data_IF_302977837010
#
_entry.id   IF_302977837010
#
_cell.length_a   1.000
_cell.length_b   1.000
_cell.length_c   1.000
_cell.angle_alpha   90.00
_cell.angle_beta   90.00
_cell.angle_gamma   90.00
#
_symmetry.space_group_name_H-M   'P 1'
#
loop_
_entity.id
_entity.type
_entity.pdbx_description
1 polymer ?
#
# COMPACT_ATOMS: atom_id res chain seq x y z
N UNK A 1 -27.30 -42.94 -47.34
CA UNK A 1 -27.20 -42.23 -46.58
C UNK A 1 -28.02 -42.45 -45.30
N UNK A 2 -28.71 -43.32 -44.83
CA UNK A 2 -29.77 -44.13 -44.41
C UNK A 2 -29.64 -44.48 -42.75
N UNK A 3 -28.10 -44.90 -42.29
CA UNK A 3 -27.91 -45.43 -41.01
C UNK A 3 -27.54 -44.41 -40.19
N UNK A 4 -27.45 -43.30 -41.11
CA UNK A 4 -26.92 -41.95 -39.63
C UNK A 4 -27.91 -41.24 -39.15
N UNK A 5 -29.06 -41.13 -40.04
CA UNK A 5 -30.48 -40.46 -39.67
C UNK A 5 -31.40 -41.36 -38.62
N UNK A 6 -31.21 -43.21 -38.87
CA UNK A 6 -31.48 -43.99 -37.99
C UNK A 6 -30.34 -44.09 -36.37
N UNK A 7 -29.37 -43.61 -36.77
CA UNK A 7 -28.49 -43.23 -35.21
C UNK A 7 -29.49 -42.38 -34.61
N UNK A 8 -29.74 -40.66 -35.16
CA UNK A 8 -29.91 -39.73 -34.32
C UNK A 8 -31.62 -39.93 -34.17
N UNK A 9 -32.47 -40.45 -34.68
CA UNK A 9 -33.50 -40.87 -34.05
C UNK A 9 -33.85 -41.76 -32.79
N UNK A 10 -32.86 -42.51 -33.03
CA UNK A 10 -32.90 -43.58 -31.69
C UNK A 10 -32.28 -42.73 -30.56
N UNK A 11 -30.98 -41.92 -30.67
CA UNK A 11 -30.73 -41.29 -29.57
C UNK A 11 -32.18 -39.89 -28.94
N UNK A 12 -32.55 -39.70 -29.79
CA UNK A 12 -33.36 -38.83 -29.85
C UNK A 12 -35.14 -39.39 -28.53
N UNK A 13 -34.48 -40.59 -29.13
CA UNK A 13 -36.09 -41.54 -28.38
C UNK A 13 -35.45 -42.03 -26.97
N UNK A 14 -34.06 -42.50 -27.10
CA UNK A 14 -33.39 -42.87 -25.91
C UNK A 14 -33.62 -41.12 -24.33
N UNK A 15 -33.38 -40.55 -25.17
CA UNK A 15 -32.83 -39.14 -24.06
C UNK A 15 -34.33 -38.74 -23.85
N UNK A 16 -35.86 -39.35 -24.27
CA UNK A 16 -37.16 -39.01 -23.93
C UNK A 16 -37.72 -39.55 -22.45
N UNK A 17 -37.09 -41.10 -22.21
CA UNK A 17 -37.08 -41.96 -21.53
C UNK A 17 -36.26 -42.17 -20.33
N UNK A 18 -35.38 -40.89 -20.08
CA UNK A 18 -34.72 -40.59 -18.73
C UNK A 18 -35.32 -39.66 -18.25
N UNK A 19 -36.89 -39.26 -18.02
CA UNK A 19 -37.49 -38.67 -17.12
C UNK A 19 -37.23 -39.14 -15.59
N UNK A 20 -36.41 -39.03 -14.79
CA UNK A 20 -36.50 -39.41 -13.92
C UNK A 20 -37.75 -39.08 -12.95
N UNK A 21 -38.44 -39.61 -12.40
CA UNK A 21 -39.73 -39.25 -11.57
C UNK A 21 -39.28 -38.47 -10.11
N UNK A 22 -38.82 -37.24 -10.25
CA UNK A 22 -38.39 -36.72 -9.04
C UNK A 22 -39.67 -36.84 -8.02
N UNK A 23 -39.83 -37.53 -7.17
CA UNK A 23 -40.94 -37.94 -5.74
C UNK A 23 -40.54 -36.50 -5.24
N UNK A 24 -41.21 -35.57 -4.59
CA UNK A 24 -40.87 -34.28 -3.75
C UNK A 24 -40.38 -35.06 -2.45
N UNK A 25 -39.43 -34.60 -2.09
CA UNK A 25 -39.33 -34.60 -0.63
C UNK A 25 -39.84 -34.11 0.54
N UNK A 26 -40.85 -34.98 1.43
CA UNK A 26 -41.31 -34.43 2.50
C UNK A 26 -40.58 -33.99 3.55
N UNK A 27 -39.77 -32.64 3.14
CA UNK A 27 -38.88 -31.91 4.27
C UNK A 27 -40.29 -31.62 5.55
N UNK A 28 -39.63 -32.27 6.94
CA UNK A 28 -40.50 -31.62 7.85
C UNK A 28 -40.53 -29.79 8.20
N UNK A 29 -41.48 -29.83 8.82
CA UNK A 29 -41.58 -28.39 9.10
C UNK A 29 -40.65 -28.17 10.41
N UNK A 30 -39.19 -27.30 10.35
CA UNK A 30 -38.70 -27.03 11.28
C UNK A 30 -39.36 -26.08 12.52
N UNK A 31 -39.82 -26.07 13.36
CA UNK A 31 -40.46 -25.74 14.51
C UNK A 31 -39.48 -24.17 14.50
N UNK A 32 -40.41 -23.08 14.12
CA UNK A 32 -39.62 -21.71 14.27
C UNK A 32 -39.87 -21.33 15.91
N UNK A 33 -38.48 -21.50 16.31
CA UNK A 33 -38.53 -20.63 17.59
C UNK A 33 -38.37 -19.59 17.80
N UNK A 34 -38.59 -18.92 19.00
CA UNK A 34 -39.31 -17.68 18.96
C UNK A 34 -38.18 -16.69 19.00
N UNK A 35 -38.11 -16.52 17.52
CA UNK A 35 -36.84 -15.68 17.67
C UNK A 35 -37.47 -13.88 18.00
N UNK A 36 -38.79 -13.73 18.50
CA UNK A 36 -39.27 -12.14 18.77
C UNK A 36 -38.69 -11.92 19.83
N UNK A 37 -38.75 -13.26 21.03
CA UNK A 37 -38.01 -13.13 22.60
C UNK A 37 -36.36 -12.69 22.25
N UNK A 38 -35.85 -12.52 21.33
CA UNK A 38 -34.36 -12.45 21.25
C UNK A 38 -34.57 -11.15 20.64
N UNK A 39 -35.95 -10.47 19.94
CA UNK A 39 -35.75 -8.76 19.80
C UNK A 39 -36.36 -7.85 20.39
N UNK A 40 -37.40 -8.73 21.39
CA UNK A 40 -37.36 -7.80 22.65
C UNK A 40 -36.44 -7.87 23.72
N UNK A 41 -35.34 -8.70 24.38
CA UNK A 41 -34.36 -8.60 24.88
C UNK A 41 -33.37 -7.78 24.72
N UNK A 42 -33.03 -7.61 22.97
CA UNK A 42 -32.21 -6.65 22.57
C UNK A 42 -32.58 -5.16 22.87
N UNK A 43 -34.01 -4.78 22.41
CA UNK A 43 -34.39 -3.47 22.61
C UNK A 43 -34.54 -3.32 24.25
N UNK A 44 -34.44 -4.20 25.21
CA UNK A 44 -34.37 -3.70 26.54
C UNK A 44 -32.84 -3.30 27.30
N UNK A 45 -32.08 -4.13 26.70
CA UNK A 45 -30.42 -4.23 26.42
C UNK A 45 -30.39 -2.65 25.99
N UNK A 46 -30.71 -1.85 24.90
CA UNK A 46 -30.27 -0.85 24.06
C UNK A 46 -31.11 -0.06 25.24
N UNK A 47 -32.31 -0.07 25.86
CA UNK A 47 -32.99 1.28 26.24
C UNK A 47 -32.10 1.10 28.06
N UNK A 48 -31.76 0.20 28.66
CA UNK A 48 -30.88 0.27 29.69
C UNK A 48 -29.37 1.30 29.42
N UNK A 49 -28.93 0.74 28.93
CA UNK A 49 -27.68 1.32 28.00
C UNK A 49 -27.49 2.76 27.99
N UNK A 50 -28.96 3.60 27.36
CA UNK A 50 -29.15 4.86 26.98
C UNK A 50 -29.23 5.38 28.10
N UNK A 51 -30.29 4.90 29.18
CA UNK A 51 -30.78 5.34 29.64
C UNK A 51 -29.48 5.75 31.29
N UNK A 52 -28.67 5.26 31.19
CA UNK A 52 -27.15 5.44 31.97
C UNK A 52 -26.53 6.21 31.73
N UNK A 53 -26.43 6.85 29.86
CA UNK A 53 -25.68 7.73 29.76
C UNK A 53 -26.39 9.20 30.17
N UNK A 54 -27.56 9.38 30.21
CA UNK A 54 -28.02 11.11 30.08
C UNK A 54 -28.17 11.35 31.81
N UNK A 55 -27.90 10.32 32.68
CA UNK A 55 -28.24 11.36 34.57
C UNK A 55 -26.66 11.39 34.21
N UNK A 56 -25.93 11.26 33.60
CA UNK A 56 -24.49 11.48 34.12
C UNK A 56 -23.55 13.55 33.58
N UNK A 57 -25.04 13.31 32.52
CA UNK A 57 -24.95 14.84 32.27
C UNK A 57 -25.67 16.00 33.07
N UNK A 58 -25.70 15.80 34.65
CA UNK A 58 -26.53 16.92 35.07
C UNK A 58 -25.51 17.10 36.68
N UNK A 59 -24.62 16.69 36.48
CA UNK A 59 -23.61 17.23 37.61
C UNK A 59 -22.45 18.49 37.72
N UNK A 60 -22.23 19.26 36.75
CA UNK A 60 -21.58 20.58 36.78
C UNK A 60 -22.27 21.77 36.15
N UNK A 61 -22.79 22.03 37.14
CA UNK A 61 -23.18 23.55 37.69
C UNK A 61 -23.88 24.38 39.01
N UNK A 62 -22.22 24.46 39.58
CA UNK A 62 -22.77 25.93 40.44
C UNK A 62 -21.36 25.84 41.87
N UNK A 63 -21.70 26.94 41.81
CA UNK A 63 -20.77 27.23 43.05
C UNK A 63 -19.22 28.15 42.09
N UNK A 64 -18.85 29.34 41.76
CA UNK A 64 -18.16 30.30 42.62
C UNK A 64 -18.70 31.37 42.98
N UNK A 65 -18.45 31.61 44.39
CA UNK A 65 -18.39 32.84 44.85
C UNK A 65 -17.87 32.90 46.02
N UNK A 66 -17.12 34.05 45.95
CA UNK A 66 -16.51 34.98 46.26
C UNK A 66 -16.06 34.29 48.19
N UNK A 67 -14.35 34.62 48.34
CA UNK A 67 -14.03 35.05 49.50
C UNK A 67 -12.47 35.68 49.06
N UNK A 68 -12.02 37.02 49.41
CA UNK A 68 -10.83 37.68 49.26
C UNK A 68 -10.36 38.19 50.60
N UNK A 69 -9.14 37.68 51.31
CA UNK A 69 -8.48 38.39 52.31
C UNK A 69 -7.31 38.30 52.73
N UNK A 70 -6.69 39.40 51.87
CA UNK A 70 -5.66 40.54 51.64
C UNK A 70 -5.02 39.71 52.93
N UNK A 71 -3.34 39.48 52.34
CA UNK A 71 -2.03 39.89 52.93
C UNK A 71 -1.30 40.60 52.30
N UNK A 72 -0.40 41.73 51.90
CA UNK A 72 0.20 42.26 51.71
C UNK A 72 1.57 42.28 52.55
N UNK A 73 2.48 42.56 51.58
CA UNK A 73 3.80 43.37 51.66
C UNK A 73 5.13 43.32 50.90
N UNK A 74 5.14 44.21 50.22
CA UNK A 74 6.64 44.45 49.61
C UNK A 74 8.00 43.84 48.87
N UNK A 75 9.19 44.25 48.04
CA UNK A 75 9.15 45.64 47.75
C UNK A 75 9.32 46.40 46.38
N UNK A 76 9.17 47.38 46.27
CA UNK A 76 10.10 48.23 45.07
C UNK A 76 10.29 47.50 43.89
N UNK A 77 10.60 47.85 42.77
CA UNK A 77 10.44 49.66 42.14
C UNK A 77 10.35 49.50 40.71
N UNK A 78 10.42 50.20 39.60
CA UNK A 78 9.40 51.55 39.87
C UNK A 78 9.15 52.72 38.52
N UNK A 79 8.23 53.48 38.45
CA UNK A 79 7.93 54.59 38.02
C UNK A 79 7.61 54.79 36.52
N UNK A 80 6.99 55.79 36.27
CA UNK A 80 5.98 56.66 34.94
C UNK A 80 4.91 55.63 34.30
N UNK A 81 3.92 56.23 33.57
CA UNK A 81 3.31 57.74 34.15
C UNK A 81 2.22 58.21 32.94
N UNK A 82 1.15 57.72 33.84
CA UNK A 82 -0.37 58.54 32.50
C UNK A 82 -0.87 58.31 31.14
N UNK A 83 -2.11 57.55 31.59
CA UNK A 83 -3.13 58.02 30.66
C UNK A 83 -3.35 57.93 29.14
N UNK A 84 -4.36 57.95 28.73
CA UNK A 84 -5.14 59.06 28.42
C UNK A 84 -7.03 58.27 28.61
N UNK A 85 -7.79 59.47 28.70
CA UNK A 85 -9.45 59.28 28.80
C UNK A 85 -10.40 59.50 28.03
N UNK A 86 -10.94 58.51 27.77
CA UNK A 86 -12.80 59.00 27.26
C UNK A 86 -12.93 59.53 26.29
N UNK A 87 -13.80 59.75 25.08
CA UNK A 87 -14.81 59.79 24.94
C UNK A 87 -16.12 59.11 23.76
N UNK A 88 -17.08 58.40 23.28
CA UNK A 88 -18.36 58.91 23.32
C UNK A 88 -18.37 59.48 21.76
N UNK A 89 -19.08 58.42 20.70
CA UNK A 89 -20.24 58.09 20.30
C UNK A 89 -21.16 58.71 19.25
N UNK A 90 -21.15 58.32 18.32
CA UNK A 90 -22.47 58.26 17.47
C UNK A 90 -22.24 57.49 15.99
N UNK A 91 -23.53 56.98 15.65
CA UNK A 91 -23.41 55.45 14.36
C UNK A 91 -24.98 55.63 14.38
N UNK A 92 -25.22 56.67 13.19
CA UNK A 92 -26.73 55.65 12.64
C UNK A 92 -26.39 55.75 10.74
N UNK A 93 -27.94 55.65 10.25
CA UNK A 93 -27.76 55.26 9.10
C UNK A 93 -27.25 55.69 7.85
N UNK A 94 -26.50 55.72 6.48
CA UNK A 94 -27.52 54.93 5.46
C UNK A 94 -26.78 54.33 4.54
N UNK A 95 -27.01 53.40 3.43
CA UNK A 95 -26.77 52.69 2.33
C UNK A 95 -25.58 53.64 1.35
N UNK A 96 -25.03 52.18 0.76
CA UNK A 96 -25.01 52.34 -0.50
C UNK A 96 -24.11 50.97 -0.51
N UNK A 97 -24.12 50.42 -2.70
CA UNK A 97 -23.53 49.55 -3.35
C UNK A 97 -23.21 50.38 -4.19
N UNK A 98 -22.18 49.73 -5.28
CA UNK A 98 -21.84 48.84 -5.70
C UNK A 98 -20.14 48.53 -5.78
N UNK A 99 -19.60 47.53 -6.82
CA UNK A 99 -19.20 47.10 -7.46
C UNK A 99 -17.52 46.04 -7.63
N UNK A 100 -17.10 45.83 -8.02
CA UNK A 100 -15.98 44.94 -8.32
C UNK A 100 -15.01 46.00 -8.54
N UNK A 101 -13.54 44.63 -8.60
CA UNK A 101 -12.68 45.29 -8.90
C UNK A 101 -11.58 43.89 -8.76
N UNK A 102 -10.72 43.54 -9.74
CA UNK A 102 -9.55 42.30 -10.04
C UNK A 102 -8.54 43.17 -9.83
N UNK A 103 -7.63 41.84 -9.00
CA UNK A 103 -6.22 42.30 -9.20
C UNK A 103 -5.18 41.60 -10.22
N UNK A 104 -4.92 42.57 -11.05
CA UNK A 104 -3.88 42.72 -12.36
C UNK A 104 -2.36 42.65 -11.61
N UNK A 105 -1.38 41.48 -11.21
CA UNK A 105 -0.25 41.48 -11.30
C UNK A 105 0.96 40.56 -11.69
N UNK A 106 1.28 40.85 -13.12
CA UNK A 106 2.67 41.14 -13.40
C UNK A 106 3.14 39.54 -13.32
N UNK A 107 3.94 38.80 -14.62
CA UNK A 107 4.44 37.40 -15.33
C UNK A 107 5.90 38.18 -15.38
N UNK A 108 7.10 37.41 -14.67
CA UNK A 108 8.52 37.54 -14.24
C UNK A 108 9.11 36.11 -15.59
N UNK A 109 9.94 36.47 -16.57
CA UNK A 109 10.28 35.59 -17.15
C UNK A 109 11.39 34.95 -16.77
N UNK A 110 11.41 33.76 -16.47
CA UNK A 110 12.34 32.72 -16.62
C UNK A 110 12.80 31.86 -17.61
N UNK A 111 14.50 31.45 -18.60
CA UNK A 111 15.10 31.12 -19.54
C UNK A 111 14.90 29.33 -19.42
N UNK A 112 14.35 28.92 -20.55
CA UNK A 112 14.77 27.92 -21.34
C UNK A 112 16.26 27.30 -21.55
N UNK A 113 17.08 26.63 -21.18
CA UNK A 113 18.42 26.67 -22.40
C UNK A 113 17.86 25.35 -23.67
N UNK A 114 18.30 25.92 -24.63
CA UNK A 114 17.86 25.30 -25.70
C UNK A 114 18.84 24.17 -26.20
N UNK A 115 19.18 23.30 -26.43
CA UNK A 115 20.11 22.39 -26.66
C UNK A 115 19.95 21.43 -28.25
N UNK A 116 20.55 22.23 -29.55
CA UNK A 116 19.77 22.29 -30.75
C UNK A 116 20.80 20.78 -31.44
N UNK A 117 19.73 19.93 -32.64
CA UNK A 117 20.24 18.94 -33.23
C UNK A 117 21.70 19.33 -34.10
N UNK A 118 22.45 18.58 -33.83
CA UNK A 118 23.49 18.55 -34.96
C UNK A 118 23.40 17.06 -35.54
N UNK A 119 22.93 17.37 -36.82
CA UNK A 119 22.82 16.06 -38.18
C UNK A 119 24.50 15.75 -38.60
N UNK A 120 24.82 14.37 -38.56
CA UNK A 120 25.66 14.16 -39.64
C UNK A 120 25.38 12.33 -40.12
N UNK A 121 26.11 12.66 -41.39
CA UNK A 121 25.44 11.41 -42.27
C UNK A 121 25.52 9.78 -42.08
N UNK A 122 24.38 9.39 -42.63
CA UNK A 122 25.01 7.73 -42.46
C UNK A 122 26.39 7.31 -43.29
N UNK A 123 26.84 6.13 -42.55
CA UNK A 123 27.86 5.32 -43.38
C UNK A 123 27.41 3.86 -43.51
N UNK A 124 27.35 2.79 -44.39
CA UNK A 124 26.86 1.78 -44.40
C UNK A 124 27.75 0.63 -44.99
N UNK A 125 28.74 -0.05 -44.01
CA UNK A 125 29.20 -1.29 -45.01
C UNK A 125 29.20 -3.19 -43.89
N UNK A 126 28.70 -3.83 -44.17
CA UNK A 126 29.04 -5.01 -44.21
C UNK A 126 29.57 -5.95 -43.02
N UNK A 127 28.68 -6.79 -42.30
CA UNK A 127 29.00 -7.72 -41.82
C UNK A 127 30.43 -8.87 -42.23
N UNK A 128 30.68 -8.96 -41.57
CA UNK A 128 31.44 -10.28 -41.86
C UNK A 128 31.74 -11.16 -40.93
N UNK A 129 32.20 -12.68 -41.48
CA UNK A 129 31.63 -13.66 -39.73
C UNK A 129 33.60 -14.37 -39.87
N UNK A 130 33.53 -14.81 -38.93
CA UNK A 130 34.80 -15.78 -38.67
C UNK A 130 34.42 -16.04 -37.25
N UNK A 131 34.33 -17.75 -37.05
CA UNK A 131 34.85 -18.43 -35.87
C UNK A 131 36.19 -18.63 -35.92
N UNK A 132 37.41 -18.41 -35.01
CA UNK A 132 37.64 -19.75 -34.45
C UNK A 132 37.70 -20.15 -32.63
N UNK A 133 36.98 -20.68 -31.90
CA UNK A 133 37.76 -21.97 -31.18
C UNK A 133 38.80 -21.44 -29.76
N UNK A 134 38.29 -21.66 -28.94
CA UNK A 134 38.73 -22.17 -27.65
C UNK A 134 40.32 -22.06 -27.43
N UNK A 135 40.52 -21.59 -26.16
CA UNK A 135 41.93 -22.21 -25.20
C UNK A 135 41.74 -21.84 -23.71
N UNK A 136 42.06 -22.40 -22.88
CA UNK A 136 41.62 -22.03 -21.67
C UNK A 136 42.66 -21.82 -21.16
N UNK A 137 43.22 -20.90 -20.35
CA UNK A 137 44.28 -20.60 -18.86
C UNK A 137 43.30 -19.86 -18.15
N UNK A 138 43.37 -20.46 -17.21
CA UNK A 138 42.82 -20.42 -15.72
C UNK A 138 44.18 -19.82 -15.31
N UNK A 139 44.62 -18.79 -14.40
CA UNK A 139 45.48 -18.11 -13.64
C UNK A 139 45.27 -17.08 -12.80
N UNK A 140 44.85 -17.17 -11.39
CA UNK A 140 44.43 -16.43 -10.39
C UNK A 140 45.73 -15.42 -10.04
N UNK A 141 45.37 -13.67 -9.78
CA UNK A 141 46.14 -13.11 -9.07
C UNK A 141 44.96 -11.93 -8.32
N UNK A 142 45.22 -12.32 -6.84
CA UNK A 142 44.19 -11.37 -5.87
C UNK A 142 45.39 -10.54 -5.47
N UNK A 143 45.44 -9.13 -5.58
CA UNK A 143 46.10 -8.25 -5.28
C UNK A 143 45.85 -7.95 -3.37
N UNK A 144 46.58 -8.51 -2.57
CA UNK A 144 47.95 -7.54 -1.35
C UNK A 144 46.77 -6.58 -1.18
N UNK A 145 46.16 -6.31 0.12
CA UNK A 145 46.25 -5.38 1.21
C UNK A 145 46.85 -5.78 2.75
N UNK A 146 47.61 -5.66 3.54
CA UNK A 146 47.59 -6.13 4.53
C UNK A 146 47.48 -4.86 5.89
N UNK A 147 47.03 -5.17 6.96
CA UNK A 147 47.82 -4.47 8.01
C UNK A 147 48.61 -5.17 8.67
N UNK A 148 49.60 -4.13 9.17
CA UNK A 148 50.45 -3.99 9.89
C UNK A 148 50.82 -4.88 11.27
N UNK A 149 52.04 -5.39 11.47
CA UNK A 149 52.91 -6.20 12.67
C UNK A 149 52.06 -5.41 13.74
N UNK A 150 52.04 -6.28 15.12
CA UNK A 150 52.54 -5.38 16.25
C UNK A 150 53.80 -6.70 17.03
N UNK A 151 54.59 -6.71 17.20
CA UNK A 151 55.49 -7.47 17.89
C UNK A 151 55.84 -6.57 19.23
N UNK A 152 55.76 -8.26 20.61
CA UNK A 152 55.91 -7.93 21.80
C UNK A 152 56.87 -9.02 22.17
N UNK A 153 58.06 -8.92 22.12
CA UNK A 153 59.51 -10.02 22.54
C UNK A 153 58.98 -9.81 24.41
N UNK A 154 58.95 -10.74 24.94
CA UNK A 154 58.83 -11.12 26.12
C UNK A 154 60.14 -12.16 26.06
N UNK A 155 61.08 -12.39 26.40
CA UNK A 155 62.39 -13.46 26.50
C UNK A 155 62.11 -13.92 28.32
N UNK A 156 61.86 -15.04 28.40
CA UNK A 156 63.36 -15.54 29.02
C UNK A 156 62.40 -17.17 29.52
N UNK A 157 63.07 -18.38 29.24
CA UNK A 157 63.35 -19.50 30.05
C UNK A 157 62.90 -21.32 29.18
N UNK A 158 64.04 -21.75 29.20
CA UNK A 158 63.79 -23.35 29.52
C UNK A 158 63.26 -24.27 28.67
N UNK A 159 63.70 -25.26 28.35
CA UNK A 159 63.60 -26.33 27.60
C UNK A 159 62.30 -27.00 27.89
N UNK A 160 61.56 -27.67 26.95
CA UNK A 160 60.55 -28.77 27.23
C UNK A 160 59.48 -29.41 26.07
N UNK A 161 60.43 -30.70 25.79
CA UNK A 161 59.68 -31.20 24.23
C UNK A 161 58.66 -31.52 24.83
N UNK A 162 57.34 -30.79 24.54
CA UNK A 162 55.98 -31.49 24.56
C UNK A 162 55.26 -31.07 23.33
N UNK A 163 55.08 -32.04 22.71
CA UNK A 163 54.07 -31.55 21.24
C UNK A 163 52.55 -31.51 21.63
N UNK A 164 52.38 -30.09 22.58
CA UNK A 164 51.02 -29.49 22.52
C UNK A 164 50.57 -29.19 21.34
N UNK A 165 49.41 -29.91 20.96
CA UNK A 165 49.09 -29.57 19.49
C UNK A 165 48.24 -28.67 19.88
N UNK A 166 48.42 -27.28 19.81
CA UNK A 166 48.15 -26.12 20.03
C UNK A 166 47.14 -25.82 19.18
N UNK A 167 45.65 -25.91 19.48
CA UNK A 167 44.49 -25.82 18.87
C UNK A 167 44.36 -24.51 19.05
N UNK A 168 44.68 -23.43 18.32
CA UNK A 168 44.77 -22.53 17.92
C UNK A 168 43.32 -21.87 17.96
N UNK A 169 41.94 -21.90 18.95
CA UNK A 169 40.94 -21.29 18.56
C UNK A 169 40.81 -19.68 18.23
N UNK A 170 40.85 -19.96 17.17
CA UNK A 170 40.59 -18.09 16.91
C UNK A 170 38.87 -17.61 16.73
N UNK A 171 39.03 -17.03 17.80
CA UNK A 171 37.63 -16.84 17.83
C UNK A 171 37.38 -15.37 16.70
N UNK A 172 36.43 -16.01 15.70
CA UNK A 172 35.91 -15.16 14.37
C UNK A 172 34.81 -14.20 15.00
N UNK A 173 35.27 -12.91 15.66
CA UNK A 173 33.94 -11.92 15.78
C UNK A 173 33.03 -12.30 14.28
N UNK A 174 31.23 -12.28 14.75
CA UNK A 174 30.59 -12.22 13.76
C UNK A 174 30.35 -11.08 13.12
N UNK A 175 30.16 -10.65 11.46
CA UNK A 175 29.73 -9.43 11.55
C UNK A 175 28.23 -8.88 11.64
N UNK A 176 27.88 -7.47 11.82
CA UNK A 176 26.31 -7.39 11.43
C UNK A 176 25.49 -8.10 10.65
N UNK A 177 25.70 -8.33 9.57
CA UNK A 177 25.04 -9.05 8.57
C UNK A 177 24.54 -10.68 8.93
N UNK A 178 26.04 -11.31 9.83
CA UNK A 178 26.40 -12.59 10.39
C UNK A 178 24.99 -12.95 11.56
N UNK A 179 25.03 -12.07 12.24
CA UNK A 179 24.70 -11.75 13.21
C UNK A 179 23.41 -11.44 12.95
N UNK A 180 22.95 -10.94 12.21
CA UNK A 180 21.31 -10.59 11.77
C UNK A 180 20.75 -11.98 11.11
N UNK A 181 21.19 -12.57 10.08
CA UNK A 181 21.11 -14.21 9.91
C UNK A 181 21.00 -15.25 10.70
N UNK A 182 22.22 -14.67 11.83
CA UNK A 182 21.65 -15.59 13.35
C UNK A 182 20.11 -15.47 13.89
N UNK A 183 19.98 -14.47 13.89
CA UNK A 183 19.18 -14.28 14.84
C UNK A 183 17.59 -14.19 13.80
N UNK A 184 17.48 -13.77 12.47
CA UNK A 184 16.71 -14.27 11.57
C UNK A 184 16.48 -15.69 12.10
N UNK A 185 17.45 -16.79 12.00
CA UNK A 185 16.85 -18.40 12.08
C UNK A 185 16.48 -18.24 13.18
N UNK A 186 16.83 -17.42 14.14
CA UNK A 186 16.56 -17.75 15.46
C UNK A 186 14.62 -16.96 15.59
N UNK A 187 14.40 -16.04 14.93
CA UNK A 187 13.62 -15.38 14.84
C UNK A 187 12.05 -16.67 14.19
N UNK A 188 12.72 -17.12 13.37
CA UNK A 188 11.82 -18.18 12.13
C UNK A 188 11.66 -19.21 12.96
N UNK A 189 12.51 -19.84 13.81
CA UNK A 189 12.04 -20.94 14.62
C UNK A 189 11.39 -20.82 15.70
N UNK A 190 11.52 -19.59 16.72
CA UNK A 190 10.74 -19.05 17.23
C UNK A 190 8.75 -18.82 16.97
N UNK A 191 8.77 -18.25 15.61
CA UNK A 191 7.59 -18.65 14.99
C UNK A 191 7.13 -19.63 14.43
N UNK A 192 7.92 -20.86 14.09
CA UNK A 192 7.14 -22.27 13.89
C UNK A 192 6.70 -22.61 15.58
N UNK A 193 7.86 -22.82 16.41
CA UNK A 193 7.23 -23.24 17.86
C UNK A 193 6.23 -22.20 18.47
N UNK A 194 5.48 -21.15 17.95
CA UNK A 194 4.72 -20.76 18.47
C UNK A 194 5.05 -19.97 19.72
N UNK A 195 6.20 -19.83 20.01
CA UNK A 195 6.76 -18.80 21.00
C UNK A 195 7.07 -17.14 20.29
N UNK A 196 5.93 -16.56 20.50
CA UNK A 196 5.57 -15.34 20.22
C UNK A 196 7.07 -14.30 20.70
N UNK A 197 6.85 -14.16 22.00
CA UNK A 197 7.90 -13.39 22.81
C UNK A 197 9.08 -13.47 22.12
N UNK A 198 9.76 -15.00 22.09
CA UNK A 198 11.10 -15.16 21.39
C UNK A 198 11.02 -14.08 20.14
N UNK A 199 10.29 -14.78 19.16
CA UNK A 199 9.92 -14.53 17.84
C UNK A 199 10.20 -12.84 17.54
N UNK A 200 8.91 -11.91 18.90
CA UNK A 200 9.52 -10.56 18.32
C UNK A 200 10.79 -10.15 18.58
N UNK A 201 11.36 -11.01 20.46
CA UNK A 201 12.60 -10.35 20.41
C UNK A 201 13.73 -10.19 19.46
N UNK A 202 13.92 -11.38 18.97
CA UNK A 202 14.97 -11.64 18.04
C UNK A 202 14.83 -11.12 16.12
N UNK A 203 13.58 -10.98 16.25
CA UNK A 203 13.14 -10.02 14.55
C UNK A 203 13.47 -8.72 14.64
N UNK A 204 13.58 -7.95 16.38
CA UNK A 204 13.94 -6.98 17.37
C UNK A 204 15.42 -6.59 16.96
N UNK A 205 16.09 -7.51 17.32
CA UNK A 205 17.47 -8.14 16.81
C UNK A 205 18.07 -8.12 15.41
N UNK A 206 17.44 -8.67 14.72
CA UNK A 206 17.72 -8.35 13.24
C UNK A 206 17.57 -6.50 13.09
N UNK A 207 16.46 -6.28 13.38
CA UNK A 207 16.64 -5.12 13.25
C UNK A 207 17.62 -3.66 13.52
N UNK A 208 18.23 -4.25 14.94
CA UNK A 208 18.93 -3.96 15.37
C UNK A 208 20.68 -3.53 14.67
N UNK A 209 20.71 -4.84 14.07
CA UNK A 209 21.92 -5.17 13.49
C UNK A 209 21.87 -4.87 11.85
N UNK A 210 20.67 -4.78 11.47
CA UNK A 210 20.59 -4.71 10.32
C UNK A 210 19.44 -3.81 9.62
N UNK A 211 19.50 -2.80 10.21
CA UNK A 211 17.84 -1.55 10.48
C UNK A 211 16.89 -1.49 8.90
N UNK A 212 17.66 -1.94 7.72
CA UNK A 212 17.23 -2.21 6.17
C UNK A 212 16.81 -2.81 5.83
N UNK A 213 16.52 -4.22 7.14
CA UNK A 213 16.13 -5.75 6.50
C UNK A 213 14.45 -5.58 6.37
N UNK A 214 14.14 -5.36 5.19
CA UNK A 214 12.17 -5.22 4.66
C UNK A 214 11.86 -6.31 5.21
N UNK A 215 12.29 -7.85 5.47
CA UNK A 215 11.78 -8.74 5.20
C UNK A 215 11.54 -9.43 6.70
N UNK A 216 12.33 -8.67 7.39
CA UNK A 216 12.48 -8.92 9.23
C UNK A 216 11.39 -7.92 9.57
N UNK A 217 11.32 -6.56 9.04
CA UNK A 217 10.41 -5.45 9.24
C UNK A 217 9.20 -5.88 8.97
N UNK A 218 8.42 -6.49 7.72
CA UNK A 218 7.36 -7.19 7.38
C UNK A 218 7.31 -8.12 8.42
N UNK A 219 8.02 -9.32 8.93
CA UNK A 219 8.01 -10.27 9.62
C UNK A 219 7.44 -10.03 11.21
N UNK A 220 7.84 -9.01 11.84
CA UNK A 220 8.15 -8.45 12.80
C UNK A 220 6.86 -7.27 12.41
N UNK A 221 6.60 -6.56 12.01
CA UNK A 221 4.88 -6.25 11.96
C UNK A 221 3.88 -7.37 11.69
N UNK A 222 3.94 -8.13 11.47
CA UNK A 222 2.58 -9.27 11.06
C UNK A 222 2.75 -9.64 12.33
N UNK A 223 3.88 -10.17 13.36
CA UNK A 223 3.03 -10.77 14.83
C UNK A 223 3.16 -9.38 15.81
N UNK A 224 3.40 -8.07 15.40
CA UNK A 224 2.19 -7.20 16.35
C UNK A 224 1.24 -7.38 16.21
N UNK A 225 1.06 -6.67 14.90
CA UNK A 225 -0.53 -7.80 14.54
C UNK A 225 -1.47 -8.15 15.04
N UNK A 226 -0.63 -9.90 14.54
CA UNK A 226 -1.62 -10.73 15.32
C UNK A 226 -1.57 -11.26 16.88
N UNK A 227 -0.82 -10.25 17.43
CA UNK A 227 -1.18 -9.72 18.74
C UNK A 227 -2.00 -9.25 19.19
N UNK A 228 -2.26 -8.44 18.40
CA UNK A 228 -3.89 -7.38 18.45
C UNK A 228 -3.27 -6.37 18.78
N UNK A 229 -1.60 -5.54 18.53
CA UNK A 229 -0.78 -4.04 18.40
C UNK A 229 -0.63 -3.62 16.70
N UNK A 230 -2.21 -3.83 16.44
CA UNK A 230 -2.04 -2.95 14.62
C UNK A 230 -1.22 -1.69 14.51
N UNK A 231 -1.45 -0.27 16.15
CA UNK A 231 -0.13 0.28 15.82
C UNK A 231 0.72 0.45 16.30
N UNK A 232 1.74 -0.66 16.80
CA UNK A 232 2.92 -0.72 16.42
C UNK A 232 3.12 -1.56 15.21
N UNK A 233 2.45 -2.21 14.74
CA UNK A 233 2.70 -3.08 13.16
C UNK A 233 2.54 -1.57 12.14
N UNK A 234 2.08 -0.83 12.26
CA UNK A 234 1.65 0.30 11.41
C UNK A 234 3.65 1.17 11.80
N UNK A 235 3.95 1.36 12.62
CA UNK A 235 4.75 2.23 12.83
C UNK A 235 6.55 1.25 12.62
N UNK A 236 6.15 -0.04 12.79
CA UNK A 236 7.50 -0.55 12.12
C UNK A 236 7.33 -0.50 10.43
N UNK A 237 6.27 -0.54 9.94
CA UNK A 237 6.50 -0.80 8.59
C UNK A 237 6.77 0.82 7.77
N UNK A 238 5.94 1.63 8.47
CA UNK A 238 6.12 3.15 8.24
C UNK A 238 7.48 4.17 8.42
N UNK A 239 8.03 3.52 10.04
CA UNK A 239 9.70 3.78 9.53
C UNK A 239 10.22 3.18 8.64
N UNK A 240 10.05 1.66 8.04
CA UNK A 240 10.98 1.25 6.92
C UNK A 240 10.52 1.41 5.64
N UNK A 241 9.58 2.39 5.59
CA UNK A 241 9.20 2.83 4.15
C UNK A 241 9.73 4.43 4.30
N UNK A 242 10.87 4.87 5.38
CA UNK A 242 11.38 6.38 5.72
C UNK A 242 13.27 5.42 5.15
N UNK A 243 13.09 4.46 5.35
CA UNK A 243 14.56 4.16 4.87
C UNK A 243 14.67 3.61 3.23
N UNK A 244 14.35 2.90 3.06
CA UNK A 244 13.82 2.58 1.95
C UNK A 244 12.39 2.93 1.08
N UNK A 245 12.50 4.66 0.46
CA UNK A 245 11.57 4.90 -0.47
C UNK A 245 11.26 4.28 -1.18
N UNK A 246 12.00 3.46 -2.03
CA UNK A 246 11.41 2.58 -3.24
C UNK A 246 11.41 1.20 -3.19
N UNK A 247 11.33 0.95 -1.94
CA UNK A 247 11.22 -0.03 -1.33
C UNK A 247 9.56 -0.62 -1.62
N UNK A 248 8.99 -1.48 -2.36
CA UNK A 248 7.80 -2.27 -2.62
C UNK A 248 6.56 -2.64 -1.72
N UNK A 249 7.95 -3.46 -0.95
CA UNK A 249 7.08 -4.47 0.15
C UNK A 249 6.53 -4.11 1.25
N UNK A 250 6.95 -3.23 1.88
CA UNK A 250 6.73 -2.59 3.14
C UNK A 250 5.13 -1.76 2.90
N UNK A 251 5.51 -1.17 1.35
CA UNK A 251 4.52 -0.02 1.43
C UNK A 251 3.18 -1.26 0.94
N UNK A 252 2.90 -2.38 0.17
CA UNK A 252 2.09 -3.03 -0.01
C UNK A 252 1.62 -3.58 1.42
N UNK A 253 2.70 -4.47 2.56
CA UNK A 253 1.96 -4.57 3.67
C UNK A 253 1.48 -3.87 4.80
N UNK A 254 1.84 -2.31 4.39
CA UNK A 254 0.87 -1.44 5.26
C UNK A 254 0.09 -0.58 4.68
N UNK A 255 -0.56 -1.03 3.54
CA UNK A 255 -1.76 -0.67 2.54
C UNK A 255 -2.57 -2.54 3.03
N UNK A 256 -2.36 -3.42 2.74
CA UNK A 256 -3.20 -4.55 3.56
C UNK A 256 -3.37 -4.73 4.77
N UNK A 257 -2.47 -4.00 5.86
CA UNK A 257 -2.69 -3.79 7.15
C UNK A 257 -3.89 -3.17 7.24
N UNK A 258 -3.71 -1.40 6.46
CA UNK A 258 -4.86 -0.59 6.66
C UNK A 258 -6.30 -1.27 5.89
N UNK A 259 -5.99 -2.05 5.11
CA UNK A 259 -7.54 -2.60 4.33
C UNK A 259 -8.20 -3.66 5.35
N UNK A 260 -7.02 -4.45 6.09
CA UNK A 260 -7.39 -5.52 7.73
C UNK A 260 -8.10 -4.72 8.56
N UNK A 261 -7.47 -3.43 8.78
CA UNK A 261 -8.04 -2.34 9.62
C UNK A 261 -9.66 -1.95 9.68
N UNK A 262 -10.01 -1.60 8.19
CA UNK A 262 -11.29 -1.36 7.80
C UNK A 262 -10.75 -0.34 7.23
N UNK A 263 -9.81 0.68 7.26
CA UNK A 263 -9.62 2.21 6.81
C UNK A 263 -9.06 1.95 5.63
N UNK A 264 -10.25 1.60 4.61
CA UNK A 264 -9.67 1.49 3.05
C UNK A 264 -9.21 2.74 2.71
N UNK A 265 -9.92 4.11 2.96
CA UNK A 265 -9.74 5.69 2.50
C UNK A 265 -8.23 5.47 2.88
N UNK A 266 -7.61 5.35 3.83
CA UNK A 266 -6.41 5.78 3.72
C UNK A 266 -5.08 4.15 3.59
N UNK A 267 -5.70 2.96 2.72
CA UNK A 267 -5.07 2.04 2.07
C UNK A 267 -4.09 2.85 1.00
N UNK A 268 -4.46 3.61 0.61
CA UNK A 268 -4.20 4.13 -0.80
C UNK A 268 -2.96 4.90 -0.53
N UNK A 269 -2.59 5.34 0.50
CA UNK A 269 -1.54 6.66 1.40
C UNK A 269 -0.25 5.93 1.10
N UNK A 270 0.09 4.87 1.48
CA UNK A 270 1.28 3.93 1.29
C UNK A 270 1.68 3.86 -0.07
N UNK A 271 0.86 3.77 -1.15
CA UNK A 271 1.03 3.76 -2.99
C UNK A 271 0.51 4.96 -3.44
N UNK A 272 0.80 5.90 -3.19
CA UNK A 272 0.75 7.28 -3.43
C UNK A 272 2.14 7.25 -4.45
N UNK A 273 3.10 7.36 -3.92
CA UNK A 273 4.52 6.99 -4.45
C UNK A 273 4.62 6.00 -4.97
N UNK A 274 5.43 5.95 -6.68
CA UNK A 274 5.36 5.20 -7.70
C UNK A 274 6.52 4.80 -7.74
N UNK A 275 7.35 3.32 -7.24
CA UNK A 275 8.82 3.17 -7.27
C UNK A 275 9.09 2.94 -8.95
N UNK A 276 10.11 3.35 -9.23
CA UNK A 276 10.31 3.20 -10.72
C UNK A 276 10.25 2.11 -11.30
N UNK A 277 10.62 0.69 -10.45
CA UNK A 277 10.39 -0.79 -11.16
C UNK A 277 8.97 -1.06 -10.56
N UNK A 278 8.45 -0.69 -10.06
CA UNK A 278 7.07 -1.31 -9.46
C UNK A 278 5.87 -2.67 -10.09
N UNK A 279 5.96 -3.61 -8.90
CA UNK A 279 5.93 -4.78 -9.34
C UNK A 279 4.10 -4.67 -9.92
N UNK A 280 3.69 -5.77 -10.61
CA UNK A 280 2.16 -6.46 -11.44
C UNK A 280 1.48 -5.96 -9.82
N UNK A 281 2.19 -6.75 -9.04
CA UNK A 281 1.78 -6.74 -7.26
C UNK A 281 1.62 -5.29 -6.52
N UNK A 282 2.07 -4.43 -7.01
CA UNK A 282 2.39 -2.90 -6.19
C UNK A 282 1.16 -2.26 -7.49
N UNK A 283 1.05 -2.64 -8.45
CA UNK A 283 0.23 -1.54 -9.56
C UNK A 283 -1.01 -2.33 -9.58
N UNK A 284 -1.15 -3.10 -9.50
CA UNK A 284 -2.66 -3.89 -9.33
C UNK A 284 -3.21 -3.43 -7.86
N UNK A 285 -2.17 -3.41 -6.79
CA UNK A 285 -3.12 -3.02 -5.38
C UNK A 285 -3.83 -1.91 -5.72
N UNK A 286 -2.85 -0.78 -6.08
CA UNK A 286 -2.49 0.48 -6.15
C UNK A 286 -3.51 1.34 -7.12
N UNK A 287 -3.54 0.30 -8.58
CA UNK A 287 -4.94 0.81 -9.34
C UNK A 287 -6.59 0.53 -8.61
N UNK A 288 -6.47 -0.92 -7.80
CA UNK A 288 -7.85 -1.22 -7.35
C UNK A 288 -8.32 -0.12 -5.96
N UNK A 289 -7.79 0.38 -5.11
CA UNK A 289 -7.19 1.35 -4.27
C UNK A 289 -7.72 2.45 -4.64
N UNK A 290 -7.21 3.02 -6.02
CA UNK A 290 -7.06 4.12 -6.37
C UNK A 290 -8.76 4.68 -7.08
N UNK A 291 -9.16 3.65 -7.66
CA UNK A 291 -10.47 3.24 -8.34
C UNK A 291 -11.45 3.12 -7.41
N UNK A 292 -11.49 2.30 -6.13
CA UNK A 292 -11.97 2.28 -4.90
C UNK A 292 -12.14 3.55 -4.29
N UNK A 293 -11.02 4.25 -4.13
CA UNK A 293 -10.92 6.10 -3.65
C UNK A 293 -11.46 7.14 -4.94
N UNK A 294 -11.67 6.85 -6.13
CA UNK A 294 -12.17 7.73 -7.16
C UNK A 294 -11.25 8.74 -7.28
N UNK A 295 -9.50 8.21 -7.61
CA UNK A 295 -8.41 8.93 -7.58
C UNK A 295 -8.18 8.35 -8.84
N UNK A 296 -9.05 8.74 -9.57
CA UNK A 296 -9.27 8.22 -11.23
C UNK A 296 -7.80 8.56 -11.68
N UNK A 297 -6.70 9.59 -11.72
CA UNK A 297 -5.74 9.93 -12.17
C UNK A 297 -4.60 9.05 -11.96
N UNK A 298 -4.43 8.53 -10.29
CA UNK A 298 -3.50 7.18 -9.90
C UNK A 298 -3.96 6.63 -10.35
N UNK A 299 -5.51 6.00 -10.71
CA UNK A 299 -5.86 4.78 -11.47
C UNK A 299 -5.37 4.28 -12.43
N UNK A 300 -5.73 5.50 -13.90
CA UNK A 300 -5.40 5.48 -14.83
C UNK A 300 -3.70 5.56 -15.08
N UNK A 301 -2.96 6.37 -14.24
CA UNK A 301 -1.28 5.71 -14.54
C UNK A 301 -1.25 4.21 -14.03
N UNK A 302 -1.60 3.90 -13.03
CA UNK A 302 -1.32 2.30 -12.78
C UNK A 302 -1.98 1.56 -13.63
N UNK A 303 -3.04 1.87 -14.19
CA UNK A 303 -3.62 0.34 -15.34
C UNK A 303 -2.84 0.62 -16.84
N UNK A 304 -2.71 2.18 -17.15
CA UNK A 304 -1.47 1.74 -17.97
C UNK A 304 0.08 1.10 -17.86
N UNK A 305 0.70 1.39 -16.90
CA UNK A 305 2.08 0.58 -16.39
C UNK A 305 1.43 -0.77 -16.45
N UNK A 306 -0.02 -1.30 -15.81
CA UNK A 306 -0.02 -2.97 -15.74
C UNK A 306 0.04 -3.41 -17.28
N UNK A 307 -0.76 -2.68 -17.98
CA UNK A 307 -0.98 -3.05 -19.47
C UNK A 307 0.12 -2.87 -20.65
N UNK A 308 1.41 -2.30 -20.21
CA UNK A 308 2.86 -2.23 -20.64
C UNK A 308 3.51 -3.65 -20.14
N UNK A 309 3.24 -4.08 -19.11
CA UNK A 309 3.82 -5.29 -18.33
C UNK A 309 3.37 -6.93 -18.57
N UNK A 310 1.99 -6.26 -18.48
CA UNK A 310 1.12 -7.67 -19.11
C UNK A 310 -0.07 -7.92 -19.97
N UNK A 311 0.83 -7.17 -21.24
CA UNK A 311 -0.32 -7.12 -22.02
C UNK A 311 -1.41 -7.94 -22.74
N UNK A 312 -1.00 -9.41 -22.35
CA UNK A 312 -1.93 -10.37 -22.62
C UNK A 312 -3.48 -10.45 -21.61
N UNK A 313 -3.42 -9.76 -20.35
CA UNK A 313 -4.27 -9.89 -19.28
C UNK A 313 -5.31 -8.89 -19.43
N UNK A 314 -6.11 -9.37 -20.46
CA UNK A 314 -7.51 -8.80 -20.96
C UNK A 314 -8.26 -7.58 -19.31
N UNK A 315 -7.68 -8.12 -17.96
CA UNK A 315 -8.51 -7.61 -16.63
C UNK A 315 -7.71 -6.25 -16.72
N UNK A 316 -6.61 -6.11 -16.88
CA UNK A 316 -5.38 -4.71 -17.07
C UNK A 316 -6.27 -3.70 -18.09
N UNK A 317 -6.94 -4.54 -19.07
CA UNK A 317 -7.00 -3.57 -20.67
C UNK A 317 -9.03 -2.90 -19.93
N UNK A 318 -9.48 -3.92 -19.18
CA UNK A 318 -10.96 -3.49 -18.85
C UNK A 318 -10.72 -1.86 -17.86
N UNK A 319 -9.64 -2.46 -17.20
CA UNK A 319 -9.39 -1.23 -15.27
C UNK A 319 -8.88 -0.01 -16.36
N UNK A 320 -8.00 -0.33 -17.60
CA UNK A 320 -7.73 1.12 -18.53
C UNK A 320 -8.51 1.82 -18.78
N UNK A 321 -9.49 0.98 -19.72
CA UNK A 321 -11.12 1.08 -20.16
C UNK A 321 -11.62 2.57 -19.14
N UNK A 322 -11.84 1.31 -17.88
CA UNK A 322 -12.92 2.08 -17.35
C UNK A 322 -12.32 3.43 -16.24
N UNK A 323 -10.68 3.53 -16.75
CA UNK A 323 -10.09 4.56 -16.17
C UNK A 323 -10.14 5.81 -17.03
N UNK A 324 -10.07 5.58 -18.01
CA UNK A 324 -10.32 6.59 -19.00
C UNK A 324 -10.92 7.60 -19.40
N UNK A 325 -12.34 6.60 -19.15
CA UNK A 325 -13.65 7.12 -19.03
C UNK A 325 -14.05 7.21 -18.48
N UNK A 326 -13.33 7.72 -16.74
CA UNK A 326 -13.59 8.52 -15.59
C UNK A 326 -12.81 9.43 -15.66
N UNK A 327 -12.10 9.66 -16.69
CA UNK A 327 -11.47 11.00 -16.70
C UNK A 327 -11.08 11.55 -18.27
N UNK A 328 -12.91 10.94 -18.19
CA UNK A 328 -13.52 11.82 -19.82
C UNK A 328 -13.02 11.54 -21.05
N UNK A 329 -11.83 11.18 -21.62
CA UNK A 329 -11.22 10.18 -22.55
C UNK A 329 -12.31 9.05 -23.01
N UNK A 330 -13.28 9.16 -23.52
CA UNK A 330 -13.80 8.26 -24.15
C UNK A 330 -13.72 7.82 -25.18
N UNK A 331 -12.83 8.40 -26.39
CA UNK A 331 -12.08 7.72 -27.48
C UNK A 331 -11.37 6.87 -27.47
N UNK A 332 -10.22 7.47 -26.13
CA UNK A 332 -9.23 5.98 -25.78
C UNK A 332 -9.64 4.70 -24.83
N UNK A 333 -11.00 5.05 -23.90
CA UNK A 333 -12.31 4.04 -23.70
C UNK A 333 -12.39 3.21 -24.84
N UNK A 334 -12.98 3.88 -25.55
CA UNK A 334 -13.54 2.85 -26.68
C UNK A 334 -12.68 2.03 -27.19
N UNK A 335 -11.63 2.80 -27.82
CA UNK A 335 -10.31 1.78 -27.86
C UNK A 335 -9.97 0.49 -27.24
N UNK A 336 -9.71 1.06 -25.67
CA UNK A 336 -9.09 0.00 -24.85
C UNK A 336 -10.30 -0.97 -24.50
N UNK A 337 -11.44 -0.72 -24.88
CA UNK A 337 -12.77 -1.75 -24.51
C UNK A 337 -12.34 -2.53 -25.29
N UNK A 338 -11.95 -2.01 -26.26
CA UNK A 338 -12.15 -3.38 -27.74
C UNK A 338 -10.93 -4.14 -27.47
N UNK A 339 -9.69 -3.35 -27.00
CA UNK A 339 -8.59 -4.24 -26.41
C UNK A 339 -8.82 -5.51 -25.65
N UNK A 340 -9.60 -5.04 -24.72
CA UNK A 340 -10.09 -5.86 -23.39
C UNK A 340 -10.85 -7.00 -23.79
N UNK A 341 -11.74 -6.97 -25.35
CA UNK A 341 -12.41 -7.81 -25.80
C UNK A 341 -11.45 -8.83 -26.35
N UNK A 342 -10.36 -8.32 -27.77
CA UNK A 342 -9.43 -9.31 -27.98
C UNK A 342 -8.49 -10.19 -26.84
N UNK A 343 -8.83 -9.65 -25.97
CA UNK A 343 -7.84 -10.76 -25.04
C UNK A 343 -8.48 -11.44 -24.35
N UNK A 344 -8.18 -12.71 -23.75
CA UNK A 344 -8.34 -13.79 -23.07
C UNK A 344 -8.46 -13.84 -21.83
N UNK A 345 -9.42 -14.25 -20.86
CA UNK A 345 -9.34 -14.49 -19.41
C UNK A 345 -10.60 -13.10 -18.60
N UNK A 346 -11.34 -12.50 -19.30
CA UNK A 346 -12.48 -11.78 -19.09
C UNK A 346 -13.74 -12.73 -18.80
N UNK A 347 -14.77 -13.11 -17.70
CA UNK A 347 -15.82 -13.42 -17.64
C UNK A 347 -16.82 -12.80 -18.84
N UNK A 348 -18.05 -13.93 -18.86
CA UNK A 348 -18.98 -13.16 -19.84
C UNK A 348 -19.83 -12.43 -19.29
N UNK A 349 -19.74 -12.13 -18.02
CA UNK A 349 -20.53 -10.65 -17.68
C UNK A 349 -19.64 -9.66 -17.98
N UNK A 350 -18.20 -9.60 -17.55
CA UNK A 350 -17.31 -8.38 -18.16
C UNK A 350 -17.20 -8.39 -19.31
N UNK A 351 -17.49 -9.01 -19.95
CA UNK A 351 -17.84 -9.19 -21.82
C UNK A 351 -19.08 -8.45 -22.30
N UNK A 352 -19.98 -8.85 -21.85
CA UNK A 352 -21.31 -7.90 -21.96
C UNK A 352 -21.19 -6.84 -21.14
N UNK A 353 -20.98 -6.40 -20.40
CA UNK A 353 -20.45 -4.86 -19.42
C UNK A 353 -19.86 -4.50 -20.80
N UNK A 354 -18.85 -4.34 -21.20
CA UNK A 354 -18.15 -3.37 -22.04
C UNK A 354 -18.35 -3.43 -23.50
N UNK A 355 -19.24 -4.68 -23.87
CA UNK A 355 -20.75 -4.18 -25.38
C UNK A 355 -21.63 -3.59 -24.87
N UNK A 356 -22.10 -3.37 -23.94
CA UNK A 356 -23.05 -2.43 -23.62
C UNK A 356 -22.23 -0.93 -23.41
N UNK A 357 -21.36 -1.04 -22.90
CA UNK A 357 -20.34 0.27 -22.66
C UNK A 357 -20.07 0.69 -24.02
N UNK A 358 -19.65 -0.09 -24.60
CA UNK A 358 -18.97 0.56 -26.54
C UNK A 358 -20.41 1.52 -27.00
N UNK A 359 -21.72 0.27 -26.60
CA UNK A 359 -22.71 1.01 -27.37
C UNK A 359 -23.09 2.69 -26.93
N UNK A 360 -23.00 2.79 -25.36
CA UNK A 360 -23.11 4.46 -25.43
C UNK A 360 -22.22 4.85 -25.69
N UNK A 361 -21.33 4.99 -25.37
CA UNK A 361 -19.84 5.69 -25.08
C UNK A 361 -19.89 5.75 -27.17
N UNK A 362 -21.03 5.16 -28.01
CA UNK A 362 -20.35 5.34 -29.34
C UNK A 362 -21.91 6.58 -29.62
N UNK A 363 -23.16 6.17 -28.78
CA UNK A 363 -24.02 6.95 -29.09
C UNK A 363 -23.93 8.64 -28.40
N UNK A 364 -22.88 8.73 -27.44
CA UNK A 364 -22.52 10.36 -27.35
C UNK A 364 -21.58 10.36 -28.25
N UNK A 365 -20.98 10.04 -28.64
CA UNK A 365 -20.00 10.72 -30.07
C UNK A 365 -20.51 11.06 -31.03
N UNK A 366 -22.17 10.24 -31.67
CA UNK A 366 -22.68 10.82 -32.59
C UNK A 366 -23.27 12.31 -32.19
N UNK A 367 -23.72 11.84 -31.00
CA UNK A 367 -24.15 13.33 -30.40
C UNK A 367 -23.95 14.54 -30.12
N UNK A 368 -22.52 14.33 -29.91
CA UNK A 368 -21.56 15.58 -30.16
C UNK A 368 -20.80 15.85 -30.76
N UNK A 369 -21.06 15.31 -32.24
CA UNK A 369 -20.61 15.38 -33.50
C UNK A 369 -21.68 16.06 -34.53
N UNK A 370 -23.06 16.28 -33.77
CA UNK A 370 -24.04 16.78 -34.30
C UNK A 370 -24.49 18.19 -33.83
N UNK A 371 -23.79 18.80 -32.96
CA UNK A 371 -24.22 20.25 -32.46
C UNK A 371 -22.65 20.83 -32.71
#
# INVERSE_FOLDING_TARGET
MSAMNDALSKLAQAQRQSVVNLQPAQVAKVKRSRAWLWMVAGFAASLAVGGWAVSQQQAMVDQVAVDQTVVSQTLANQAIVNEPKSLLLEVDEQSSSPAFVSPTTKIVPVHRPVYQTAVVAVDKKTSNSATPTVTVKQDSALANQQPLHSNRVVALGAESDQEISSVLIEQVDLTPEQLAVKAMSRADKAVDSNELKEALDAYSEVLRFTPENELARQKLSALYYGKGDARKAFEILQSGIKLNHNGESLRIALAKLLIKEKQSEAALTPLVHLPDNASIDYLSLRAALAQKAKQDSLALESYQRLVKLDAENARWWLGLAIAQERTMDFQAAKYTYQQALAKVGLSSQSQLFIRDRLVVLSSLEESASAN
#
